data_IF_543608355590
#
_entry.id   IF_543608355590
#
_cell.length_a   1.000
_cell.length_b   1.000
_cell.length_c   1.000
_cell.angle_alpha   90.00
_cell.angle_beta   90.00
_cell.angle_gamma   90.00
#
_symmetry.space_group_name_H-M   'P 1'
#
loop_
_entity.id
_entity.type
_entity.pdbx_description
1 polymer ?
#
# COMPACT_ATOMS: atom_id res chain seq x y z
N UNK A 1 -2.96 -0.63 -7.81
CA UNK A 1 -2.11 0.12 -8.01
C UNK A 1 -1.67 0.48 -9.58
N UNK A 2 -1.88 0.46 -10.49
CA UNK A 2 -1.58 0.44 -11.92
C UNK A 2 -2.90 1.87 -11.78
N UNK A 3 -3.98 1.83 -11.67
CA UNK A 3 -5.05 2.60 -11.68
C UNK A 3 -4.93 3.48 -11.04
N UNK A 4 -4.69 3.90 -9.44
CA UNK A 4 -4.20 4.49 -8.08
C UNK A 4 -2.74 5.58 -9.10
N UNK A 5 -1.86 4.88 -9.80
CA UNK A 5 -0.23 5.45 -9.92
C UNK A 5 -0.79 6.59 -10.96
N UNK A 6 -1.46 5.54 -12.38
CA UNK A 6 -2.19 6.39 -13.36
C UNK A 6 -2.94 7.82 -13.28
N UNK A 7 -4.01 7.83 -11.56
CA UNK A 7 -4.96 9.27 -11.50
C UNK A 7 -4.17 9.59 -10.77
N UNK A 8 -2.40 9.56 -10.11
CA UNK A 8 -1.38 10.56 -9.53
C UNK A 8 -0.59 10.84 -10.33
N UNK A 9 -0.27 10.49 -11.61
CA UNK A 9 0.62 10.62 -12.38
C UNK A 9 1.69 10.22 -12.14
N UNK A 10 2.05 9.32 -10.89
CA UNK A 10 2.78 8.45 -10.54
C UNK A 10 3.39 6.95 -11.39
N UNK A 11 4.81 7.41 -10.77
CA UNK A 11 5.20 5.73 -11.90
C UNK A 11 4.87 4.57 -11.07
N UNK A 12 4.48 3.20 -11.28
CA UNK A 12 4.06 2.09 -11.00
C UNK A 12 5.45 1.63 -9.62
N UNK A 13 5.55 1.62 -8.48
CA UNK A 13 6.53 1.23 -7.73
C UNK A 13 6.29 -0.64 -7.94
N UNK A 14 7.78 -1.58 -8.08
CA UNK A 14 8.23 -2.68 -8.03
C UNK A 14 7.21 -2.62 -6.10
N UNK A 15 6.29 -3.94 -6.13
CA UNK A 15 5.64 -4.55 -5.16
C UNK A 15 6.68 -5.99 -4.85
N UNK A 16 7.41 -5.93 -3.59
CA UNK A 16 7.94 -7.35 -3.25
C UNK A 16 6.83 -8.40 -2.97
N UNK A 17 7.36 -9.69 -2.88
CA UNK A 17 6.04 -10.79 -2.42
C UNK A 17 6.19 -10.17 -0.52
N UNK A 18 7.73 -10.07 -0.18
CA UNK A 18 7.07 -9.61 0.92
C UNK A 18 6.26 -8.78 1.70
N UNK A 19 6.30 -7.47 0.72
CA UNK A 19 4.99 -6.63 1.36
C UNK A 19 3.74 -7.19 0.67
N UNK A 20 3.43 -8.06 -0.37
CA UNK A 20 2.68 -8.90 -0.46
C UNK A 20 1.76 -9.65 0.58
N UNK A 21 2.75 -10.27 1.22
CA UNK A 21 2.62 -11.16 2.42
C UNK A 21 1.93 -10.27 3.62
N UNK A 22 2.71 -8.95 3.95
CA UNK A 22 2.70 -8.31 4.59
C UNK A 22 1.48 -7.61 4.87
N UNK A 23 0.93 -7.00 3.63
CA UNK A 23 -0.52 -6.45 3.39
C UNK A 23 -1.56 -7.57 3.51
N UNK A 24 -1.39 -9.15 3.69
CA UNK A 24 -2.43 -10.21 3.56
C UNK A 24 -2.48 -10.39 4.96
N UNK A 25 -1.75 -9.68 6.20
CA UNK A 25 -1.53 -10.46 7.72
C UNK A 25 -2.58 -8.67 8.25
N UNK A 26 -2.74 -7.65 7.64
CA UNK A 26 -3.56 -7.11 8.36
C UNK A 26 -5.27 -7.12 7.79
N UNK A 27 -6.08 -7.31 8.86
CA UNK A 27 -7.65 -7.21 8.55
C UNK A 27 -8.28 -6.13 8.42
N UNK A 28 -8.52 -5.84 7.44
CA UNK A 28 -8.77 -4.49 6.44
C UNK A 28 -10.09 -4.15 6.81
N UNK A 29 -10.95 -3.78 8.25
CA UNK A 29 -11.87 -3.87 9.25
C UNK A 29 -12.79 -2.52 8.41
N UNK A 30 -12.18 -1.57 7.76
CA UNK A 30 -12.96 -0.84 6.80
C UNK A 30 -13.07 -1.00 5.16
N UNK A 31 -13.70 -2.57 5.36
CA UNK A 31 -13.27 -2.64 4.08
C UNK A 31 -12.48 -2.33 2.80
N UNK A 32 -12.91 -2.39 0.99
CA UNK A 32 -11.87 -2.16 0.36
C UNK A 32 -11.07 -0.82 0.35
N UNK A 33 -12.07 0.27 0.64
CA UNK A 33 -11.44 1.48 0.97
C UNK A 33 -10.59 1.82 1.32
N UNK A 34 -10.21 0.77 3.03
CA UNK A 34 -9.28 0.89 4.04
C UNK A 34 -7.58 0.59 3.09
N UNK A 35 -7.91 -0.61 2.48
CA UNK A 35 -6.69 -0.76 1.57
C UNK A 35 -6.15 -0.14 0.45
N UNK A 36 -7.20 0.48 -0.05
CA UNK A 36 -7.01 0.98 -1.09
C UNK A 36 -6.65 2.81 -0.53
N UNK A 37 -6.80 3.44 0.80
CA UNK A 37 -5.88 4.21 1.29
C UNK A 37 -4.85 3.80 1.76
N UNK A 38 -4.29 2.49 1.84
CA UNK A 38 -3.08 1.91 2.20
C UNK A 38 -2.17 1.61 0.91
N UNK A 39 -2.60 1.56 0.18
CA UNK A 39 -2.42 1.66 -0.97
C UNK A 39 -2.02 3.02 -1.82
N UNK A 40 -2.54 4.04 -1.72
CA UNK A 40 -2.30 5.05 -1.97
C UNK A 40 -0.96 5.92 -1.24
N UNK A 41 -1.58 5.52 0.14
CA UNK A 41 -0.21 6.02 0.60
C UNK A 41 1.45 5.51 0.50
N UNK A 42 1.28 4.08 0.24
CA UNK A 42 2.55 3.54 0.23
C UNK A 42 3.11 3.86 -1.55
N UNK A 43 2.27 4.29 -2.58
CA UNK A 43 2.53 5.05 -3.92
C UNK A 43 3.11 6.23 -3.44
N UNK A 44 2.46 7.17 -2.49
CA UNK A 44 3.04 8.24 -1.84
C UNK A 44 4.72 7.91 -1.80
N UNK A 45 4.41 7.61 -0.32
CA UNK A 45 5.58 7.45 0.47
C UNK A 45 6.85 6.50 0.64
N UNK A 46 6.55 5.21 -0.54
CA UNK A 46 7.35 3.85 -0.66
C UNK A 46 8.10 4.23 -1.15
N UNK A 47 8.04 5.14 -2.65
CA UNK A 47 9.37 5.50 -3.62
C UNK A 47 9.15 4.53 -4.95
N UNK A 48 10.35 3.83 -5.04
CA UNK A 48 10.33 2.82 -6.43
C UNK A 48 9.73 1.16 -6.13
N UNK A 49 10.22 1.57 -4.74
CA UNK A 49 10.27 0.04 -4.04
C UNK A 49 9.54 -0.25 -3.10
N UNK A 50 8.28 -0.96 -3.20
CA UNK A 50 7.48 -1.47 -1.76
C UNK A 50 8.05 -2.55 -1.14
N UNK A 51 8.17 -2.54 0.11
CA UNK A 51 9.28 -3.86 0.56
C UNK A 51 8.16 -3.66 1.51
N UNK A 52 8.61 -4.96 2.66
CA UNK A 52 7.47 -5.03 4.32
C UNK A 52 7.74 -4.10 4.77
N UNK A 53 8.36 -3.20 5.06
CA UNK A 53 9.25 -2.47 5.40
C UNK A 53 8.31 -1.10 5.77
N UNK A 54 7.82 -0.50 4.06
CA UNK A 54 7.22 0.48 3.86
C UNK A 54 6.13 0.32 3.99
N UNK A 55 5.45 -0.83 3.85
CA UNK A 55 3.99 -1.76 4.18
C UNK A 55 3.91 -1.59 5.84
N UNK A 56 4.67 -1.94 6.70
CA UNK A 56 3.93 -1.63 8.27
C UNK A 56 4.38 -0.22 8.86
N UNK A 57 5.14 0.74 7.29
CA UNK A 57 5.61 2.46 8.37
C UNK A 57 4.45 2.67 7.69
N UNK A 58 3.94 2.69 6.33
CA UNK A 58 2.82 3.21 5.69
C UNK A 58 1.70 2.80 5.64
N UNK A 59 1.27 1.36 5.32
CA UNK A 59 0.23 1.01 4.84
C UNK A 59 -1.10 0.22 6.69
N UNK A 60 -0.28 0.66 7.65
CA UNK A 60 -0.69 0.16 8.87
C UNK A 60 -2.39 0.66 8.61
N UNK A 61 -3.26 -0.36 9.32
CA UNK A 61 -5.06 -0.09 9.09
C UNK A 61 -5.09 1.13 10.56
N UNK A 62 -5.92 2.08 10.57
CA UNK A 62 -6.03 3.16 11.13
C UNK A 62 -7.14 2.35 12.44
N UNK A 63 -6.42 1.64 13.35
CA UNK A 63 -7.53 1.01 14.48
C UNK A 63 -8.31 1.80 15.16
N UNK A 64 -9.67 2.17 14.92
CA UNK A 64 -10.78 2.80 15.78
C UNK A 64 -11.09 2.27 17.05
#
# INVERSE_FOLDING_TARGET
VSLSCQKMGKAEPEITEAALAELKQYQWSGNIRELNNAVERLIILGGSTIDADSVKKFARPLIN
#
